data_IF_097071177864
#
_entry.id   IF_097071177864
#
_cell.length_a   1.000
_cell.length_b   1.000
_cell.length_c   1.000
_cell.angle_alpha   90.00
_cell.angle_beta   90.00
_cell.angle_gamma   90.00
#
_symmetry.space_group_name_H-M   'P 1'
#
loop_
_entity.id
_entity.type
_entity.pdbx_description
1 polymer ?
#
# COMPACT_ATOMS: atom_id res chain seq x y z
N UNK A 1 -19.32 10.29 -19.37
CA UNK A 1 -18.02 9.36 -19.55
C UNK A 1 -17.36 9.26 -18.27
N UNK A 2 -17.99 8.25 -17.83
CA UNK A 2 -16.68 7.76 -16.56
C UNK A 2 -15.09 7.76 -17.15
N UNK A 3 -14.52 8.43 -16.87
CA UNK A 3 -13.13 8.26 -17.26
C UNK A 3 -12.44 6.90 -16.53
N UNK A 4 -11.71 6.46 -17.80
CA UNK A 4 -11.25 4.87 -17.63
C UNK A 4 -10.31 4.99 -15.90
N UNK A 5 -10.29 4.09 -15.03
CA UNK A 5 -9.20 4.24 -13.90
C UNK A 5 -8.03 3.33 -14.68
N UNK A 6 -7.01 4.49 -14.90
CA UNK A 6 -6.04 3.63 -15.04
C UNK A 6 -5.25 2.84 -13.88
N UNK A 7 -5.37 2.95 -13.17
CA UNK A 7 -4.75 2.34 -11.65
C UNK A 7 -4.81 0.96 -11.67
N UNK A 8 -3.68 0.40 -11.34
CA UNK A 8 -2.83 -0.93 -11.48
C UNK A 8 -2.73 -1.53 -10.45
N UNK A 9 -3.17 -2.34 -9.14
CA UNK A 9 -3.19 -2.61 -7.99
C UNK A 9 -2.04 -3.84 -8.19
N UNK A 10 -1.06 -4.37 -8.21
CA UNK A 10 -0.44 -5.52 -7.88
C UNK A 10 -0.07 -5.99 -6.61
N UNK A 11 -0.28 -7.52 -6.51
CA UNK A 11 0.03 -8.08 -5.42
C UNK A 11 1.71 -9.66 -5.84
N UNK A 12 2.30 -9.02 -5.72
CA UNK A 12 3.51 -9.93 -6.42
C UNK A 12 3.90 -10.92 -5.22
N UNK A 13 4.13 -12.22 -5.01
CA UNK A 13 4.03 -13.20 -4.76
C UNK A 13 5.35 -13.70 -5.31
N UNK A 14 6.46 -13.95 -4.55
CA UNK A 14 7.83 -14.47 -4.51
C UNK A 14 8.58 -14.85 -3.42
N UNK A 15 9.22 -15.54 -3.64
CA UNK A 15 10.00 -15.77 -2.29
C UNK A 15 11.56 -14.88 -2.05
N UNK A 16 12.10 -14.93 -0.97
CA UNK A 16 12.53 -13.93 -0.26
C UNK A 16 14.20 -13.82 -1.09
N UNK A 17 15.19 -12.99 -1.03
CA UNK A 17 15.93 -13.19 -2.13
C UNK A 17 15.78 -13.30 -3.35
N UNK A 18 14.59 -12.67 -3.95
CA UNK A 18 14.30 -12.68 -5.74
C UNK A 18 14.50 -11.73 -5.96
N UNK A 19 14.86 -10.32 -6.10
CA UNK A 19 14.70 -9.22 -6.28
C UNK A 19 14.31 -8.17 -6.28
N UNK A 20 12.93 -8.65 -5.02
CA UNK A 20 11.60 -7.63 -4.87
C UNK A 20 11.98 -6.27 -4.77
N UNK A 21 12.55 -6.10 -3.62
CA UNK A 21 13.22 -4.41 -3.56
C UNK A 21 14.13 -4.02 -4.74
N UNK A 22 14.54 -4.63 -5.52
CA UNK A 22 15.24 -4.00 -6.30
C UNK A 22 14.53 -3.69 -7.61
N UNK A 23 13.16 -4.54 -7.72
CA UNK A 23 12.28 -4.16 -8.78
C UNK A 23 11.92 -2.74 -7.99
N UNK A 24 11.59 -2.64 -6.74
CA UNK A 24 10.46 -1.35 -6.59
C UNK A 24 11.59 -0.22 -6.62
N UNK A 25 12.81 -0.31 -6.17
CA UNK A 25 13.87 0.54 -6.60
C UNK A 25 13.88 1.43 -7.88
N UNK A 26 14.00 -0.02 -8.66
CA UNK A 26 13.67 0.65 -10.10
C UNK A 26 12.43 1.43 -10.52
N UNK A 27 11.31 0.85 -10.11
CA UNK A 27 9.96 1.74 -10.05
C UNK A 27 9.91 2.62 -9.70
N UNK A 28 10.58 2.83 -8.50
CA UNK A 28 10.44 4.29 -7.65
C UNK A 28 11.52 4.89 -8.41
N UNK A 29 12.49 5.24 -9.08
CA UNK A 29 13.14 5.65 -9.95
C UNK A 29 12.66 5.86 -10.86
N UNK A 30 12.10 5.58 -11.86
CA UNK A 30 10.95 5.85 -13.39
C UNK A 30 10.00 6.71 -12.62
N UNK A 31 9.55 6.60 -11.50
CA UNK A 31 8.24 7.43 -10.83
C UNK A 31 8.82 8.68 -10.81
N UNK A 32 10.02 8.94 -10.03
CA UNK A 32 10.56 10.13 -9.73
C UNK A 32 11.03 10.87 -11.18
N UNK A 33 11.54 10.37 -12.33
CA UNK A 33 11.74 10.79 -13.41
C UNK A 33 10.48 11.16 -14.27
N UNK A 34 9.42 10.62 -13.77
CA UNK A 34 8.25 10.98 -14.25
C UNK A 34 7.32 11.96 -13.11
N UNK A 35 7.69 12.75 -12.23
CA UNK A 35 6.95 13.60 -11.23
C UNK A 35 6.20 12.48 -10.96
N UNK A 36 5.73 11.16 -10.48
CA UNK A 36 4.63 10.94 -10.15
C UNK A 36 5.39 10.26 -8.78
N UNK A 37 4.28 10.94 -7.87
CA UNK A 37 4.65 10.95 -6.20
C UNK A 37 4.44 9.45 -5.52
N UNK A 38 5.53 8.90 -4.88
CA UNK A 38 5.57 7.43 -4.60
C UNK A 38 6.39 7.12 -3.24
N UNK A 39 5.56 6.16 -2.59
CA UNK A 39 6.11 6.42 -1.13
C UNK A 39 6.75 5.04 -0.97
N UNK A 40 6.74 4.49 0.21
CA UNK A 40 7.43 3.41 0.66
C UNK A 40 6.50 2.72 2.08
N UNK A 41 5.47 1.88 2.21
CA UNK A 41 4.73 1.40 3.04
C UNK A 41 5.00 0.33 4.12
N UNK A 42 5.79 0.63 4.93
CA UNK A 42 6.16 -0.98 5.35
C UNK A 42 6.27 -1.36 6.97
N UNK A 43 5.07 -0.07 7.22
CA UNK A 43 4.15 -0.10 9.05
C UNK A 43 3.32 0.88 9.03
N UNK A 44 2.01 0.85 9.30
CA UNK A 44 1.19 2.01 9.58
C UNK A 44 0.08 1.70 10.71
N UNK A 45 -0.75 2.96 11.33
CA UNK A 45 -1.68 2.72 11.98
C UNK A 45 -2.51 3.47 10.39
N UNK A 46 -4.01 3.29 9.96
CA UNK A 46 -5.28 4.01 10.23
C UNK A 46 -4.56 5.84 10.08
N UNK A 47 -4.02 6.66 11.08
CA UNK A 47 -4.02 7.49 11.06
C UNK A 47 -2.99 7.71 9.83
N UNK A 48 -2.03 6.90 10.26
CA UNK A 48 -0.73 7.09 9.11
C UNK A 48 -1.28 7.03 6.99
N UNK A 49 -1.92 5.92 6.92
CA UNK A 49 -2.80 5.96 6.09
C UNK A 49 -4.24 7.36 5.65
N UNK A 50 -4.60 7.19 6.54
CA UNK A 50 -5.55 8.32 5.99
C UNK A 50 -5.47 9.66 6.19
N UNK A 51 -4.60 10.00 7.54
CA UNK A 51 -4.55 11.26 8.16
C UNK A 51 -4.79 11.26 9.55
N UNK A 52 -4.34 12.26 10.20
CA UNK A 52 -4.84 12.69 11.46
C UNK A 52 -4.94 14.34 12.05
N UNK A 53 -5.11 14.95 12.96
CA UNK A 53 -4.92 15.98 13.64
C UNK A 53 -3.52 16.25 14.86
N UNK A 54 -3.00 17.31 14.30
CA UNK A 54 -2.03 17.67 15.06
C UNK A 54 -2.74 19.04 15.59
N UNK A 55 -2.24 19.47 17.22
CA UNK A 55 -2.93 20.42 18.04
C UNK A 55 -0.93 21.61 18.26
N UNK A 56 -1.62 22.59 18.19
CA UNK A 56 -0.31 23.38 18.44
C UNK A 56 -0.55 24.12 19.27
N UNK A 57 0.10 24.24 20.33
CA UNK A 57 -0.27 25.43 21.38
C UNK A 57 0.47 27.08 20.88
N UNK A 58 -0.67 28.00 20.75
CA UNK A 58 0.54 29.24 20.28
C UNK A 58 1.27 29.71 20.94
N UNK A 59 1.46 31.01 20.88
CA UNK A 59 2.31 31.84 21.66
C UNK A 59 1.09 32.57 22.87
N UNK A 60 -0.05 32.63 22.26
CA UNK A 60 -0.92 33.35 23.20
C UNK A 60 -2.27 32.32 24.12
N UNK A 61 -1.24 31.01 23.94
CA UNK A 61 -1.86 30.32 24.65
C UNK A 61 -3.14 29.67 24.27
N UNK A 62 -3.71 29.83 22.59
CA UNK A 62 -4.92 29.45 22.10
C UNK A 62 -4.34 28.08 21.23
N UNK A 63 -4.84 27.41 20.94
CA UNK A 63 -4.27 25.82 19.85
C UNK A 63 -5.00 26.22 18.61
N UNK A 64 -4.20 25.74 17.50
CA UNK A 64 -4.55 25.97 16.45
C UNK A 64 -4.21 24.47 16.38
N UNK A 65 -5.36 24.05 15.18
CA UNK A 65 -5.31 22.10 14.92
C UNK A 65 -5.19 22.24 13.21
N UNK A 66 -3.97 21.34 12.84
CA UNK A 66 -4.08 21.52 11.71
C UNK A 66 -3.97 20.04 11.02
N UNK A 67 -4.37 19.97 9.34
CA UNK A 67 -4.74 18.44 9.47
C UNK A 67 -3.18 18.17 8.68
N UNK A 68 -3.19 16.73 9.20
CA UNK A 68 -2.24 15.83 8.62
C UNK A 68 -2.16 14.89 7.43
N UNK A 69 -1.95 14.87 6.09
CA UNK A 69 -2.61 14.33 5.23
C UNK A 69 -1.71 12.85 5.47
N UNK A 70 -2.44 12.11 5.22
CA UNK A 70 -2.11 9.97 5.13
C UNK A 70 -1.48 9.86 4.04
N UNK A 71 -1.00 8.79 4.08
CA UNK A 71 0.14 7.88 3.00
C UNK A 71 -1.23 7.78 1.54
N UNK A 72 -2.44 7.59 1.84
CA UNK A 72 -3.14 7.77 0.66
C UNK A 72 -4.14 9.25 -0.21
N UNK A 73 -3.65 10.48 0.81
CA UNK A 73 -3.59 11.55 0.44
C UNK A 73 -2.63 12.01 -0.69
N UNK A 74 -2.47 12.46 -1.81
CA UNK A 74 -1.91 13.20 -2.14
C UNK A 74 -1.00 12.44 -3.08
N UNK A 75 -0.04 11.26 -2.89
CA UNK A 75 0.34 9.86 -3.39
C UNK A 75 -0.33 9.49 -5.03
N UNK A 76 0.49 8.95 -5.68
CA UNK A 76 -0.06 7.99 -6.87
C UNK A 76 0.56 6.11 -6.83
N UNK A 77 1.18 6.13 -6.47
CA UNK A 77 1.79 4.82 -6.15
C UNK A 77 2.65 4.84 -4.95
N UNK A 78 2.20 3.33 -4.13
CA UNK A 78 2.45 3.06 -2.79
C UNK A 78 3.43 1.78 -2.98
N UNK A 79 4.23 1.20 -2.57
CA UNK A 79 4.59 0.03 -2.32
C UNK A 79 4.60 -0.53 -1.08
N UNK A 80 4.14 -1.82 -0.94
CA UNK A 80 3.65 -2.29 0.11
C UNK A 80 5.23 -3.39 0.55
N UNK A 81 6.20 -2.99 1.16
CA UNK A 81 7.52 -4.03 0.78
C UNK A 81 6.85 -5.49 1.38
N UNK A 82 6.28 -5.33 2.76
CA UNK A 82 5.64 -6.88 3.23
C UNK A 82 4.41 -6.80 3.54
N UNK A 83 4.01 -7.46 2.33
CA UNK A 83 2.39 -7.36 2.12
C UNK A 83 2.07 -9.02 2.57
N UNK A 84 2.66 -9.37 3.65
CA UNK A 84 2.71 -10.70 4.27
C UNK A 84 2.02 -10.33 5.82
N UNK A 85 2.00 -9.17 6.41
CA UNK A 85 0.63 -8.74 7.22
C UNK A 85 -0.50 -8.59 6.82
N UNK A 86 -0.79 -8.73 5.54
CA UNK A 86 -2.04 -8.40 4.99
C UNK A 86 -2.73 -9.94 4.96
N UNK A 87 -1.89 -11.27 4.95
CA UNK A 87 -2.15 -12.57 4.73
C UNK A 87 -2.21 -12.82 5.90
N UNK A 88 -2.24 -12.52 7.34
CA UNK A 88 -2.20 -12.61 8.68
C UNK A 88 -3.62 -13.61 8.55
N UNK A 89 -3.65 -15.17 9.44
CA UNK A 89 -4.94 -15.39 9.81
C UNK A 89 -5.43 -14.24 11.20
N UNK A 90 -5.03 -13.92 11.61
CA UNK A 90 -5.36 -12.52 12.76
C UNK A 90 -4.23 -11.88 12.94
N UNK A 91 -4.79 -10.95 11.96
CA UNK A 91 -4.42 -9.56 12.42
C UNK A 91 -4.60 -8.91 13.18
N UNK A 92 -3.80 -8.27 13.57
CA UNK A 92 -3.93 -7.34 14.99
C UNK A 92 -5.51 -6.26 14.54
N UNK A 93 -5.54 -5.68 15.43
CA UNK A 93 -7.36 -5.22 15.26
C UNK A 93 -7.01 -3.66 14.20
N UNK A 94 -5.65 -3.45 14.50
CA UNK A 94 -5.35 -1.71 13.36
C UNK A 94 -4.77 -1.96 12.31
N UNK A 95 -4.31 -4.22 11.92
CA UNK A 95 -4.52 -4.24 10.57
C UNK A 95 -5.21 -4.52 9.95
N UNK A 96 -6.51 -5.11 10.81
CA UNK A 96 -8.03 -5.27 9.77
C UNK A 96 -8.89 -4.08 9.67
N UNK A 97 -8.68 -2.59 9.87
CA UNK A 97 -8.49 -1.56 9.93
C UNK A 97 -7.77 -0.58 8.37
N UNK A 98 -6.60 -1.12 8.25
CA UNK A 98 -5.87 -1.14 7.28
C UNK A 98 -6.46 -1.84 5.85
N UNK A 99 -6.41 -2.97 6.24
CA UNK A 99 -7.15 -3.70 5.15
C UNK A 99 -8.40 -3.02 4.64
N UNK A 100 -9.57 -2.72 5.51
CA UNK A 100 -10.60 -2.24 4.68
C UNK A 100 -10.22 -1.02 3.84
N UNK A 101 -9.08 0.24 4.69
CA UNK A 101 -9.01 1.07 3.87
C UNK A 101 -8.28 0.75 2.60
N UNK A 102 -7.65 -0.43 2.31
CA UNK A 102 -7.08 -0.62 1.13
C UNK A 102 -7.78 -0.73 0.35
N UNK A 103 -8.74 -1.73 0.81
CA UNK A 103 -10.19 -1.99 0.10
C UNK A 103 -10.86 -1.01 -0.33
N UNK A 104 -10.83 0.09 0.37
CA UNK A 104 -11.38 0.78 -0.24
C UNK A 104 -10.85 2.23 -1.43
N UNK A 105 -9.99 1.75 -1.04
CA UNK A 105 -8.58 2.66 -1.99
C UNK A 105 -8.43 2.28 -2.93
N UNK A 106 -8.89 0.97 -3.16
CA UNK A 106 -8.57 0.37 -4.42
C UNK A 106 -9.78 -0.03 -5.37
N UNK A 107 -11.03 0.80 -4.88
CA UNK A 107 -12.22 1.34 -5.54
C UNK A 107 -11.88 1.73 -6.61
N UNK A 108 -12.95 1.54 -7.44
CA UNK A 108 -12.99 2.57 -9.19
C UNK A 108 -13.05 4.25 -8.02
N UNK A 109 -12.09 5.29 -8.81
CA UNK A 109 -11.95 6.56 -8.73
C UNK A 109 -12.97 7.12 -8.85
N UNK A 110 -13.87 8.29 -8.03
CA UNK A 110 -15.40 8.74 -8.51
C UNK A 110 -16.25 7.92 -7.89
N UNK A 111 -16.22 6.62 -7.34
CA UNK A 111 -17.39 6.27 -6.84
C UNK A 111 -17.35 6.15 -5.39
N UNK A 112 -18.18 6.66 -4.60
CA UNK A 112 -18.43 6.25 -3.08
C UNK A 112 -17.78 5.44 -2.43
N UNK A 113 -17.36 3.92 -2.96
CA UNK A 113 -16.72 3.32 -1.97
C UNK A 113 -14.85 3.86 -2.38
N UNK A 114 -14.88 4.05 -2.86
CA UNK A 114 -13.09 5.05 -2.64
C UNK A 114 -13.31 6.10 -2.03
N UNK A 115 -14.45 6.62 -1.59
CA UNK A 115 -14.17 7.65 -0.10
C UNK A 115 -13.50 7.04 0.68
N UNK A 116 -12.38 7.68 1.51
CA UNK A 116 -12.13 6.93 2.77
C UNK A 116 -12.25 8.25 3.82
N UNK A 117 -13.40 7.95 4.30
CA UNK A 117 -13.48 8.65 5.81
C UNK A 117 -13.31 8.26 6.71
N UNK A 118 -12.71 9.29 8.06
CA UNK A 118 -12.08 9.12 9.14
C UNK A 118 -12.50 10.10 10.18
N UNK A 119 -13.53 9.93 11.25
CA UNK A 119 -13.88 10.68 12.13
C UNK A 119 -13.29 10.64 13.42
N UNK A 120 -12.65 11.68 13.78
CA UNK A 120 -11.91 12.04 15.21
C UNK A 120 -12.39 13.27 16.08
N UNK A 121 -12.15 13.28 17.16
CA UNK A 121 -12.71 14.66 18.11
C UNK A 121 -12.30 15.80 17.37
N UNK A 122 -11.40 15.84 16.49
CA UNK A 122 -11.06 17.23 16.07
C UNK A 122 -11.23 17.80 14.68
N UNK A 123 -12.24 16.42 14.06
CA UNK A 123 -12.91 16.63 12.97
C UNK A 123 -13.33 15.62 12.29
N UNK A 124 -13.36 16.00 10.82
CA UNK A 124 -13.45 14.39 9.83
C UNK A 124 -12.64 14.57 9.01
N UNK A 125 -11.45 13.61 8.31
CA UNK A 125 -10.98 13.09 7.22
C UNK A 125 -11.93 12.62 5.80
N UNK A 126 -11.69 13.09 5.20
CA UNK A 126 -12.04 12.62 3.84
C UNK A 126 -11.05 12.65 2.70
N UNK A 127 -11.15 11.13 2.31
CA UNK A 127 -9.77 10.99 1.18
C UNK A 127 -10.23 10.25 -0.29
N UNK A 128 -10.24 10.98 -1.37
CA UNK A 128 -10.36 9.81 -2.33
C UNK A 128 -9.07 9.65 -2.59
N UNK A 129 -8.92 8.06 -2.74
CA UNK A 129 -7.37 7.81 -3.18
C UNK A 129 -7.32 7.41 -4.59
N UNK A 130 -5.99 7.95 -5.10
CA UNK A 130 -5.84 7.75 -6.07
C UNK A 130 -4.74 6.88 -6.61
N UNK A 131 -4.69 6.25 -5.40
CA UNK A 131 -3.05 5.43 -5.62
C UNK A 131 -3.08 3.62 -6.06
N UNK A 132 -2.06 3.74 -7.30
CA UNK A 132 -1.69 2.70 -7.19
C UNK A 132 -0.83 1.75 -6.21
N UNK A 133 -1.37 0.67 -6.16
CA UNK A 133 -0.69 -0.49 -5.01
C UNK A 133 0.74 -1.23 -5.41
N UNK A 134 1.41 -1.32 -5.24
CA UNK A 134 2.47 -2.47 -5.77
C UNK A 134 2.76 -3.23 -4.02
N UNK A 135 2.10 -4.01 -3.78
CA UNK A 135 2.39 -5.05 -2.67
C UNK A 135 3.40 -6.40 -3.26
N UNK A 136 4.13 -6.54 -2.60
CA UNK A 136 5.13 -7.42 -2.51
C UNK A 136 5.18 -8.41 -1.15
N UNK A 137 4.94 -9.70 -1.47
CA UNK A 137 5.42 -10.79 -0.44
C UNK A 137 5.88 -12.07 -0.52
N UNK A 138 6.66 -12.77 0.31
CA UNK A 138 6.86 -14.12 0.21
C UNK A 138 5.55 -15.14 0.12
N UNK A 139 5.79 -16.33 -0.48
CA UNK A 139 4.32 -17.15 -0.65
C UNK A 139 4.26 -17.63 1.08
N UNK A 140 2.91 -17.27 1.69
CA UNK A 140 2.50 -17.57 3.11
C UNK A 140 2.21 -18.99 3.12
N UNK A 141 2.86 -19.33 4.68
CA UNK A 141 2.80 -20.96 5.02
C UNK A 141 1.03 -21.30 4.50
N UNK A 142 0.08 -20.37 4.65
CA UNK A 142 -0.89 -20.46 4.61
C UNK A 142 -1.94 -18.95 4.44
N UNK A 143 -2.77 -19.10 3.68
CA UNK A 143 -3.84 -17.65 3.72
C UNK A 143 -5.32 -18.65 3.62
N UNK A 144 -6.15 -17.62 4.53
CA UNK A 144 -7.15 -18.19 5.63
C UNK A 144 -7.92 -17.63 4.43
N UNK A 145 -9.41 -18.61 4.34
CA UNK A 145 -10.35 -18.03 3.89
C UNK A 145 -11.00 -16.98 3.57
N UNK A 146 -10.86 -16.00 4.80
CA UNK A 146 -11.19 -14.60 5.26
C UNK A 146 -10.78 -13.84 4.47
N UNK A 147 -9.40 -13.53 4.06
CA UNK A 147 -8.79 -12.86 2.89
C UNK A 147 -9.21 -12.49 1.53
N UNK A 148 -9.18 -14.22 1.45
CA UNK A 148 -10.00 -14.49 -0.07
C UNK A 148 -11.47 -13.86 0.06
N UNK A 149 -12.10 -14.10 0.92
CA UNK A 149 -13.13 -13.90 1.22
C UNK A 149 -13.71 -12.15 1.11
N UNK A 150 -12.97 -11.41 1.64
CA UNK A 150 -12.81 -10.20 2.17
C UNK A 150 -12.18 -9.27 0.99
N UNK A 151 -12.67 -9.79 -0.28
CA UNK A 151 -12.76 -9.00 -1.77
C UNK A 151 -10.92 -8.55 -1.97
N UNK A 152 -9.86 -8.27 -1.39
CA UNK A 152 -8.81 -7.81 -1.10
C UNK A 152 -8.60 -8.55 -2.87
N UNK A 153 -8.07 -9.85 -3.19
CA UNK A 153 -7.40 -10.47 -4.80
C UNK A 153 -9.03 -10.22 -5.49
N UNK A 154 -9.60 -9.15 -4.87
CA UNK A 154 -10.33 -9.25 -6.44
C UNK A 154 -10.38 -8.02 -7.32
N UNK A 155 -9.44 -7.09 -6.14
CA UNK A 155 -9.36 -5.74 -6.75
C UNK A 155 -7.81 -5.77 -6.85
N UNK A 156 -6.55 -6.39 -7.25
CA UNK A 156 -5.28 -7.38 -7.38
C UNK A 156 -5.06 -7.39 -8.53
N UNK A 157 -4.04 -7.90 -9.31
CA UNK A 157 -3.96 -8.52 -9.93
C UNK A 157 -2.19 -9.42 -9.60
N UNK A 158 -2.60 -10.22 -9.34
CA UNK A 158 -1.87 -11.23 -8.67
C UNK A 158 -0.53 -11.73 -9.68
N UNK A 159 0.85 -11.62 -9.35
CA UNK A 159 1.67 -12.27 -9.74
C UNK A 159 2.11 -13.10 -9.17
N UNK A 160 2.50 -14.39 -9.49
CA UNK A 160 3.04 -15.47 -9.08
C UNK A 160 4.17 -16.13 -9.56
N UNK A 161 5.56 -15.71 -9.00
CA UNK A 161 6.71 -15.90 -9.98
C UNK A 161 7.20 -17.29 -9.52
N UNK A 162 7.09 -18.41 -9.71
CA UNK A 162 7.67 -19.38 -9.05
C UNK A 162 9.48 -19.52 -9.22
N UNK A 163 10.01 -19.37 -8.57
CA UNK A 163 11.69 -19.33 -8.34
C UNK A 163 12.34 -20.25 -8.40
N UNK A 164 12.73 -21.33 -9.24
CA UNK A 164 13.92 -22.63 -8.85
C UNK A 164 15.08 -22.80 -8.39
N UNK A 165 15.94 -23.25 -7.79
CA UNK A 165 17.37 -23.15 -7.50
C UNK A 165 18.27 -23.12 -8.82
N UNK A 166 17.96 -23.35 -9.47
CA UNK A 166 19.02 -23.48 -11.05
C UNK A 166 18.35 -21.57 -10.84
N UNK A 167 17.06 -20.55 -11.29
CA UNK A 167 17.41 -19.51 -11.31
C UNK A 167 17.86 -18.71 -10.35
N UNK A 168 18.27 -19.21 -9.02
CA UNK A 168 18.54 -18.74 -7.91
C UNK A 168 19.94 -18.27 -8.09
N UNK A 169 20.71 -19.91 -8.83
CA UNK A 169 22.05 -19.80 -8.79
C UNK A 169 22.46 -19.27 -10.16
N UNK A 170 21.79 -19.49 -11.00
CA UNK A 170 22.21 -18.26 -12.38
C UNK A 170 21.98 -16.11 -12.12
N UNK A 171 21.19 -16.47 -11.19
CA UNK A 171 21.26 -14.62 -11.18
C UNK A 171 22.58 -14.54 -10.02
N UNK A 172 22.89 -15.31 -9.05
CA UNK A 172 23.96 -15.33 -8.15
C UNK A 172 25.43 -15.12 -8.63
N UNK A 173 25.59 -16.30 -9.55
CA UNK A 173 26.47 -15.80 -10.66
C UNK A 173 26.82 -15.11 -11.78
N UNK A 174 25.83 -14.47 -12.46
CA UNK A 174 25.64 -13.27 -13.04
C UNK A 174 26.45 -11.86 -12.33
N UNK A 175 25.69 -12.02 -11.03
CA UNK A 175 26.05 -10.95 -9.93
C UNK A 175 27.56 -10.92 -9.51
N UNK A 176 28.13 -11.76 -9.60
CA UNK A 176 30.18 -12.18 -8.98
C UNK A 176 30.62 -12.15 -10.22
N UNK A 177 29.59 -11.40 -11.75
CA UNK A 177 30.40 -11.45 -12.57
C UNK A 177 30.88 -10.17 -13.31
N UNK A 178 29.52 -9.14 -12.73
CA UNK A 178 29.54 -7.52 -13.11
C UNK A 178 30.00 -7.16 -11.96
#
# INVERSE_FOLDING_TARGET
>A
ASALDPRVQFFWIQPTRTGKSIAWEFIGEVARHADIKSDIFTSGTDAGMIGSFKSYKNEDGSYTTEEQPGLLNGKKLLNFDEGSVLLQPNPKQFFQEVILYLQQAMNPVGSHSNTLTKHMKDGTIETESRVSFWITTFPPAGVKEYVLTKGLFQRVLLLYCPWNNDMRMEVSKRRMRG
#
